data_IF_040712774941
#
_entry.id   IF_040712774941
#
_cell.length_a   1.000
_cell.length_b   1.000
_cell.length_c   1.000
_cell.angle_alpha   90.00
_cell.angle_beta   90.00
_cell.angle_gamma   90.00
#
_symmetry.space_group_name_H-M   'P 1'
#
loop_
_entity.id
_entity.type
_entity.pdbx_description
1 polymer ?
#
# COMPACT_ATOMS: atom_id res chain seq x y z
N UNK A 1 5.29 23.68 -21.26
CA UNK A 1 4.71 22.44 -21.25
C UNK A 1 4.88 22.58 -19.59
N UNK A 2 3.53 22.30 -18.76
CA UNK A 2 3.53 22.31 -17.28
C UNK A 2 3.67 20.81 -17.01
N UNK A 3 4.58 20.78 -15.94
CA UNK A 3 5.24 20.03 -14.87
C UNK A 3 4.10 19.10 -14.81
N UNK A 4 3.55 17.77 -14.02
CA UNK A 4 2.81 16.75 -13.01
C UNK A 4 3.13 17.48 -11.65
N UNK A 5 4.23 17.37 -11.60
CA UNK A 5 4.63 18.00 -10.12
C UNK A 5 4.24 19.61 -9.81
N UNK A 6 3.95 20.67 -10.90
CA UNK A 6 3.46 21.61 -11.01
C UNK A 6 1.91 22.13 -10.93
N UNK A 7 1.71 21.18 -11.84
CA UNK A 7 0.03 20.68 -11.97
C UNK A 7 -0.64 20.17 -10.34
N UNK A 8 -0.27 19.03 -9.65
CA UNK A 8 -0.05 18.55 -8.58
C UNK A 8 -0.13 19.14 -7.19
N UNK A 9 1.07 19.98 -7.48
CA UNK A 9 0.96 21.46 -6.77
C UNK A 9 0.19 21.98 -6.69
N UNK A 10 -0.21 22.85 -8.19
CA UNK A 10 -1.41 23.87 -8.01
C UNK A 10 -2.67 23.06 -7.44
N UNK A 11 -3.09 22.45 -7.98
CA UNK A 11 -4.63 21.48 -7.75
C UNK A 11 -4.15 21.73 -5.94
N UNK A 12 -3.88 20.79 -5.64
CA UNK A 12 -3.51 20.86 -3.73
C UNK A 12 -3.82 22.47 -3.48
N UNK A 13 -2.65 23.61 -3.73
CA UNK A 13 -3.47 24.48 -3.35
C UNK A 13 -4.60 25.01 -3.99
N UNK A 14 -5.10 24.77 -4.65
CA UNK A 14 -6.68 25.74 -5.03
C UNK A 14 -7.81 25.09 -3.89
N UNK A 15 -7.30 23.54 -3.63
CA UNK A 15 -8.52 23.41 -2.75
C UNK A 15 -8.04 24.04 -1.29
N UNK A 16 -7.12 24.24 -0.46
CA UNK A 16 -6.71 24.78 0.38
C UNK A 16 -7.45 26.14 0.97
N UNK A 17 -7.83 25.89 2.30
CA UNK A 17 -9.17 26.90 2.81
C UNK A 17 -10.60 26.53 1.99
N UNK A 18 -11.03 25.52 1.35
CA UNK A 18 -11.89 25.30 1.29
C UNK A 18 -12.00 23.97 1.91
N UNK A 19 -11.20 22.87 1.71
CA UNK A 19 -11.23 21.34 1.50
C UNK A 19 -10.37 20.93 1.89
N UNK A 20 -10.07 19.80 2.10
CA UNK A 20 -8.26 19.08 1.91
C UNK A 20 -8.66 17.62 1.33
N UNK A 21 -7.55 16.80 0.32
CA UNK A 21 -7.74 15.70 -0.23
C UNK A 21 -6.53 15.29 0.67
N UNK A 22 -6.68 14.37 1.97
CA UNK A 22 -5.22 14.18 2.44
C UNK A 22 -4.56 12.88 1.75
N UNK A 23 -5.84 12.11 0.74
CA UNK A 23 -5.11 11.12 0.15
C UNK A 23 -4.47 11.56 -1.48
N UNK A 24 -4.52 12.52 -2.15
CA UNK A 24 -3.48 13.29 -2.51
C UNK A 24 -2.52 13.79 -2.17
N UNK A 25 -2.41 14.40 -0.57
CA UNK A 25 -1.55 14.93 -0.23
C UNK A 25 -0.41 13.57 0.02
N UNK A 26 -1.13 12.48 0.41
CA UNK A 26 0.19 11.47 0.71
C UNK A 26 0.77 11.02 -0.31
N UNK A 27 0.11 10.94 -1.58
CA UNK A 27 0.89 10.71 -3.23
C UNK A 27 1.85 11.72 -3.63
N UNK A 28 2.29 13.06 -3.03
CA UNK A 28 3.09 14.03 -3.52
C UNK A 28 4.72 13.60 -3.42
N UNK A 29 4.83 12.74 -2.49
CA UNK A 29 6.29 11.83 -2.94
C UNK A 29 6.44 11.20 -3.97
N UNK A 30 5.51 10.58 -4.36
CA UNK A 30 5.55 9.34 -5.67
C UNK A 30 5.49 10.53 -6.75
N UNK A 31 4.69 11.07 -6.69
CA UNK A 31 3.93 12.13 -8.17
C UNK A 31 5.84 12.68 -8.01
N UNK A 32 6.25 13.79 -7.26
CA UNK A 32 7.79 14.45 -7.38
C UNK A 32 8.91 13.35 -7.79
N UNK A 33 8.52 11.97 -7.10
CA UNK A 33 9.91 11.00 -8.10
C UNK A 33 9.42 10.58 -9.34
N UNK A 34 7.70 10.56 -9.45
CA UNK A 34 7.74 9.68 -11.02
C UNK A 34 8.53 10.70 -12.13
N UNK A 35 7.95 12.41 -11.31
CA UNK A 35 7.80 13.92 -12.34
C UNK A 35 9.25 13.47 -12.80
N UNK A 36 9.92 13.63 -11.79
CA UNK A 36 11.61 13.94 -11.77
C UNK A 36 12.17 13.01 -12.70
N UNK A 37 11.92 12.12 -12.62
CA UNK A 37 12.73 10.58 -13.12
C UNK A 37 11.94 10.56 -15.02
N UNK A 38 11.02 11.45 -15.26
CA UNK A 38 10.46 10.84 -16.46
C UNK A 38 10.68 11.98 -17.54
N UNK A 39 11.74 12.84 -17.61
CA UNK A 39 12.69 13.02 -18.50
C UNK A 39 13.85 12.15 -19.41
N UNK A 40 13.91 10.84 -19.04
CA UNK A 40 15.02 9.85 -19.13
C UNK A 40 14.52 8.67 -19.22
N UNK A 41 13.24 8.45 -19.28
CA UNK A 41 12.76 7.24 -19.98
C UNK A 41 11.31 7.09 -20.68
N UNK A 42 11.33 6.70 -21.84
CA UNK A 42 9.76 6.71 -22.20
C UNK A 42 9.02 6.42 -21.63
N UNK A 43 9.57 5.20 -20.54
CA UNK A 43 8.09 4.29 -20.12
C UNK A 43 7.36 5.71 -18.73
N UNK A 44 8.13 5.83 -18.44
CA UNK A 44 7.38 6.80 -17.03
C UNK A 44 7.12 8.56 -17.85
N UNK A 45 7.79 8.56 -18.86
CA UNK A 45 7.43 10.15 -19.79
C UNK A 45 5.76 9.58 -20.31
N UNK A 46 5.41 8.54 -20.80
CA UNK A 46 3.70 7.90 -20.64
C UNK A 46 3.07 8.05 -19.40
N UNK A 47 3.81 7.53 -18.38
CA UNK A 47 2.77 7.73 -17.34
C UNK A 47 2.59 9.21 -16.51
N UNK A 48 3.69 9.88 -16.75
CA UNK A 48 3.56 11.41 -16.89
C UNK A 48 2.54 12.15 -17.34
N UNK A 49 2.54 11.68 -18.28
CA UNK A 49 1.70 12.72 -19.48
C UNK A 49 0.25 12.01 -19.22
N UNK A 50 -0.15 10.77 -19.14
CA UNK A 50 -1.22 10.44 -18.70
C UNK A 50 -1.75 10.68 -17.34
N UNK A 51 -1.12 10.59 -15.75
CA UNK A 51 -1.56 11.34 -15.01
C UNK A 51 -1.16 12.78 -14.95
N UNK A 52 -0.64 13.66 -15.86
CA UNK A 52 -0.69 15.15 -15.73
C UNK A 52 -2.42 15.18 -16.39
N UNK A 53 -2.74 14.96 -17.62
CA UNK A 53 -4.01 14.14 -17.96
C UNK A 53 -5.33 14.28 -16.89
N UNK A 54 -5.01 13.03 -15.95
CA UNK A 54 -6.00 13.51 -14.99
C UNK A 54 -5.84 14.36 -13.85
N UNK A 55 -4.45 14.53 -13.47
CA UNK A 55 -4.91 16.04 -12.95
C UNK A 55 -5.25 17.46 -13.23
N UNK A 56 -5.13 17.46 -14.64
CA UNK A 56 -5.29 18.84 -15.40
C UNK A 56 -7.21 18.70 -15.61
N UNK A 57 -7.63 18.28 -14.63
CA UNK A 57 -9.02 17.77 -14.88
C UNK A 57 -9.92 18.47 -14.57
N UNK A 58 -10.70 19.50 -14.66
CA UNK A 58 -11.43 20.29 -13.55
C UNK A 58 -12.21 19.66 -12.58
N UNK A 59 -11.75 20.41 -11.49
CA UNK A 59 -11.99 19.55 -10.20
C UNK A 59 -11.04 18.41 -9.51
N UNK A 60 -9.89 18.03 -10.06
CA UNK A 60 -9.77 16.65 -9.82
C UNK A 60 -9.27 16.36 -8.56
N UNK A 61 -8.86 17.39 -7.89
CA UNK A 61 -8.80 17.37 -6.04
C UNK A 61 -9.99 16.88 -5.29
N UNK A 62 -11.27 17.14 -6.19
CA UNK A 62 -12.60 17.38 -5.17
C UNK A 62 -13.15 15.92 -5.81
N UNK A 63 -12.62 15.02 -6.71
CA UNK A 63 -13.28 14.36 -7.64
C UNK A 63 -12.68 12.67 -6.56
N UNK A 64 -13.10 12.15 -6.00
CA UNK A 64 -12.95 10.88 -5.79
C UNK A 64 -12.71 9.83 -6.45
N UNK A 65 -13.65 9.44 -7.43
CA UNK A 65 -13.02 8.26 -8.63
C UNK A 65 -11.61 8.92 -9.37
N UNK A 66 -11.15 9.90 -9.41
CA UNK A 66 -10.46 10.93 -10.22
C UNK A 66 -9.31 10.18 -9.18
N UNK A 67 -9.24 10.71 -7.96
CA UNK A 67 -8.48 10.46 -6.96
C UNK A 67 -7.87 8.93 -7.30
N UNK A 68 -9.00 7.69 -7.10
CA UNK A 68 -8.53 6.45 -7.48
C UNK A 68 -7.80 6.26 -8.84
N UNK A 69 -8.37 6.92 -9.84
CA UNK A 69 -7.78 6.60 -10.85
C UNK A 69 -6.54 6.71 -11.07
N UNK A 70 -6.25 8.08 -10.39
CA UNK A 70 -5.13 8.59 -10.23
C UNK A 70 -3.91 8.11 -9.36
N UNK A 71 -4.00 7.20 -8.27
CA UNK A 71 -3.29 6.59 -7.60
C UNK A 71 -3.09 4.88 -8.07
N UNK A 72 -3.92 4.63 -8.76
CA UNK A 72 -3.87 3.42 -9.52
C UNK A 72 -2.33 3.74 -9.97
N UNK A 73 -2.63 3.96 -11.51
CA UNK A 73 -2.06 4.84 -12.22
C UNK A 73 -0.74 5.24 -11.62
N UNK A 74 -0.23 5.85 -10.75
CA UNK A 74 1.11 6.64 -9.97
C UNK A 74 1.54 5.43 -9.22
N UNK A 75 0.51 4.85 -8.99
CA UNK A 75 1.38 3.00 -8.27
C UNK A 75 1.92 2.40 -9.20
N UNK A 76 1.58 2.03 -10.71
CA UNK A 76 2.03 1.25 -11.46
C UNK A 76 3.65 1.73 -11.74
N UNK A 77 3.66 3.29 -12.28
CA UNK A 77 4.42 4.45 -12.56
C UNK A 77 5.60 4.19 -11.32
N UNK A 78 5.38 4.28 -10.13
CA UNK A 78 5.99 4.44 -9.03
C UNK A 78 6.94 2.74 -8.98
N UNK A 79 6.31 2.38 -9.04
CA UNK A 79 6.88 0.49 -8.80
C UNK A 79 7.74 0.20 -10.03
N UNK A 80 7.29 0.79 -11.53
CA UNK A 80 8.46 0.87 -12.59
C UNK A 80 9.43 0.98 -11.97
N UNK A 81 9.31 2.64 -11.16
CA UNK A 81 10.42 3.58 -11.22
C UNK A 81 11.42 2.75 -10.16
N UNK A 82 10.80 1.99 -8.85
CA UNK A 82 11.93 1.21 -7.79
C UNK A 82 12.32 0.66 -8.29
N UNK A 83 11.89 -0.16 -9.23
CA UNK A 83 12.46 -1.14 -10.24
C UNK A 83 13.63 -0.70 -10.79
N UNK A 84 13.35 -0.16 -11.52
CA UNK A 84 14.97 0.81 -12.55
C UNK A 84 15.76 1.19 -11.37
N UNK A 85 15.43 2.07 -10.42
CA UNK A 85 16.47 2.67 -9.61
C UNK A 85 17.47 1.42 -8.74
N UNK A 86 17.24 0.15 -9.01
CA UNK A 86 17.88 -1.32 -8.30
C UNK A 86 18.12 -1.66 -9.52
N UNK A 87 18.09 -0.74 -11.10
CA UNK A 87 18.94 -1.98 -11.83
C UNK A 87 18.04 -3.00 -12.24
N UNK A 88 16.68 -2.76 -12.35
CA UNK A 88 15.31 -3.71 -12.36
C UNK A 88 15.04 -3.77 -13.90
N UNK A 89 15.16 -3.76 -14.91
CA UNK A 89 14.34 -3.45 -16.38
C UNK A 89 13.30 -4.25 -16.82
N UNK A 90 11.82 -3.78 -16.41
CA UNK A 90 10.79 -4.01 -16.57
C UNK A 90 10.43 -3.78 -18.27
N UNK A 91 9.41 -4.23 -18.70
CA UNK A 91 8.89 -4.27 -20.41
C UNK A 91 7.19 -4.26 -19.42
N UNK A 92 6.70 -2.90 -19.78
CA UNK A 92 5.46 -2.48 -19.96
C UNK A 92 4.61 -3.27 -20.89
N UNK A 93 3.27 -4.22 -20.29
CA UNK A 93 2.76 -5.10 -21.34
C UNK A 93 1.41 -4.40 -21.49
N UNK A 94 1.21 -3.68 -22.84
CA UNK A 94 0.39 -2.82 -23.12
C UNK A 94 -1.24 -3.48 -22.67
N UNK A 95 -1.85 -2.47 -22.22
CA UNK A 95 -3.38 -2.96 -22.09
C UNK A 95 -3.98 -3.27 -23.45
N UNK A 96 -4.30 -4.82 -23.48
CA UNK A 96 -4.93 -5.13 -24.95
C UNK A 96 -6.34 -5.68 -25.00
N UNK A 97 -6.89 -6.65 -25.97
CA UNK A 97 -8.18 -7.16 -25.74
C UNK A 97 -8.51 -8.54 -24.70
N UNK A 98 -7.00 -8.79 -24.91
CA UNK A 98 -6.37 -10.61 -23.51
C UNK A 98 -6.62 -8.90 -22.27
N UNK A 99 -6.88 -10.15 -20.83
CA UNK A 99 -6.25 -9.39 -19.42
C UNK A 99 -4.74 -9.84 -19.19
N UNK A 100 -3.48 -9.27 -19.27
CA UNK A 100 -2.46 -9.47 -19.10
C UNK A 100 -1.62 -8.96 -17.79
N UNK A 101 -1.11 -9.15 -17.07
CA UNK A 101 0.25 -8.66 -15.92
C UNK A 101 0.64 -6.86 -16.51
N UNK A 102 0.76 -6.06 -15.72
CA UNK A 102 1.22 -5.11 -15.76
C UNK A 102 2.64 -5.24 -16.63
N UNK A 103 3.64 -5.88 -15.96
CA UNK A 103 4.94 -5.77 -16.32
C UNK A 103 5.40 -6.98 -16.47
N UNK A 104 6.60 -7.45 -17.40
CA UNK A 104 7.31 -8.57 -17.56
C UNK A 104 8.25 -8.13 -17.37
N UNK A 105 9.74 -8.85 -16.54
CA UNK A 105 10.91 -9.03 -16.45
C UNK A 105 11.49 -9.60 -17.67
N UNK A 106 12.44 -8.80 -18.51
CA UNK A 106 12.94 -9.04 -19.51
C UNK A 106 13.42 -10.25 -19.42
N UNK A 107 14.34 -10.62 -18.59
CA UNK A 107 15.51 -11.92 -18.65
C UNK A 107 14.52 -13.47 -18.28
N UNK A 108 13.48 -13.20 -17.89
CA UNK A 108 12.72 -14.41 -17.42
C UNK A 108 11.11 -14.18 -18.02
N UNK A 109 10.23 -15.16 -17.32
CA UNK A 109 8.83 -15.61 -17.88
C UNK A 109 8.11 -15.09 -15.73
N UNK A 110 8.98 -14.26 -15.48
CA UNK A 110 8.43 -13.12 -14.23
C UNK A 110 7.68 -12.36 -14.88
N UNK A 111 6.13 -12.31 -14.40
CA UNK A 111 5.15 -11.17 -14.48
C UNK A 111 5.11 -10.27 -12.89
N UNK A 112 4.42 -9.16 -12.96
CA UNK A 112 3.94 -8.52 -12.15
C UNK A 112 2.80 -7.78 -12.72
N UNK A 113 2.02 -7.71 -11.70
CA UNK A 113 0.58 -7.01 -11.28
C UNK A 113 0.05 -6.03 -10.38
N UNK A 114 -0.23 -4.76 -10.55
CA UNK A 114 0.55 -4.16 -9.74
C UNK A 114 -1.17 -3.32 -9.47
N UNK A 115 -1.58 -4.00 -7.85
CA UNK A 115 -2.66 -2.90 -7.74
C UNK A 115 -2.15 -1.96 -6.44
N UNK A 116 -3.25 -1.09 -7.16
CA UNK A 116 -3.13 0.16 -5.24
C UNK A 116 -4.53 0.01 -4.82
N UNK A 117 -4.67 -0.65 -3.46
CA UNK A 117 -5.36 -0.59 -2.84
C UNK A 117 -6.18 0.76 -2.28
N UNK A 118 -7.21 0.92 -2.74
CA UNK A 118 -8.30 2.18 -2.55
C UNK A 118 -8.32 1.58 -0.48
N UNK A 119 -9.33 2.73 -0.56
CA UNK A 119 -10.10 2.49 0.94
C UNK A 119 -10.84 2.06 1.11
N UNK A 120 -11.76 1.30 2.21
CA UNK A 120 -12.40 0.05 2.44
C UNK A 120 -13.70 0.47 1.39
N UNK A 121 -14.84 1.77 1.53
CA UNK A 121 -15.56 1.99 0.59
C UNK A 121 -15.04 2.70 -0.93
N UNK A 122 -14.17 2.90 -1.17
CA UNK A 122 -13.40 3.19 -2.11
C UNK A 122 -13.61 4.77 -2.53
N UNK A 123 -14.29 5.20 -3.91
CA UNK A 123 -14.54 6.38 -3.87
C UNK A 123 -15.45 7.36 -3.01
N UNK A 124 -16.67 5.93 -2.54
CA UNK A 124 -17.16 7.12 -1.55
C UNK A 124 -16.78 7.13 -0.18
N UNK A 125 -15.76 6.72 -0.01
CA UNK A 125 -14.89 6.87 1.28
C UNK A 125 -13.85 8.06 0.92
N UNK A 126 -12.99 7.89 -0.21
CA UNK A 126 -12.24 9.31 0.00
C UNK A 126 -13.52 10.52 -0.38
N UNK A 127 -14.64 10.40 -0.86
CA UNK A 127 -15.83 11.65 -1.15
C UNK A 127 -16.71 11.89 0.51
N UNK A 128 -16.44 10.71 1.33
CA UNK A 128 -16.93 11.27 2.82
C UNK A 128 -15.62 12.07 3.48
N UNK A 129 -14.54 11.77 3.27
CA UNK A 129 -13.30 12.23 3.92
C UNK A 129 -12.88 13.66 3.40
N UNK A 130 -13.66 14.07 2.17
CA UNK A 130 -13.95 15.63 1.20
C UNK A 130 -14.98 16.39 1.85
N UNK A 131 -16.08 15.65 2.42
CA UNK A 131 -17.35 16.38 2.62
C UNK A 131 -16.85 16.38 4.60
N UNK A 132 -16.59 15.59 4.89
CA UNK A 132 -16.06 16.06 6.35
C UNK A 132 -14.71 17.29 6.69
N UNK A 133 -13.74 17.10 5.77
CA UNK A 133 -12.98 18.19 5.89
C UNK A 133 -13.83 19.22 5.25
N UNK A 134 -14.59 19.39 4.48
CA UNK A 134 -15.33 20.64 3.96
C UNK A 134 -16.04 21.36 5.29
N UNK A 135 -16.99 20.04 6.11
CA UNK A 135 -17.79 20.68 7.42
C UNK A 135 -16.65 21.38 8.13
N UNK A 136 -15.50 20.55 8.49
CA UNK A 136 -14.48 21.37 9.73
C UNK A 136 -13.77 22.54 9.06
N UNK A 137 -13.93 22.77 7.87
CA UNK A 137 -13.67 24.67 7.16
C UNK A 137 -15.12 25.49 7.54
N UNK A 138 -16.35 24.66 7.38
CA UNK A 138 -17.61 25.75 7.84
C UNK A 138 -17.10 25.73 8.85
N UNK A 139 -17.28 24.56 10.02
CA UNK A 139 -16.72 25.41 11.31
C UNK A 139 -16.12 26.31 11.45
N UNK A 140 -14.76 26.00 11.44
CA UNK A 140 -13.78 27.33 11.39
C UNK A 140 -14.02 28.38 10.99
N UNK A 141 -14.73 28.93 9.75
CA UNK A 141 -14.84 29.93 9.23
C UNK A 141 -16.33 30.46 10.41
N UNK A 142 -17.40 29.72 10.59
CA UNK A 142 -18.09 30.17 11.31
C UNK A 142 -17.81 30.81 13.07
N UNK A 143 -16.93 29.88 13.57
CA UNK A 143 -15.99 30.64 15.21
C UNK A 143 -15.49 31.69 14.77
N UNK A 144 -14.90 31.73 12.98
CA UNK A 144 -14.26 33.47 13.11
C UNK A 144 -15.49 34.55 12.81
N UNK A 145 -16.22 34.48 12.53
CA UNK A 145 -17.36 35.16 12.08
C UNK A 145 -18.22 35.48 13.04
N UNK A 146 -18.09 34.35 14.82
CA UNK A 146 -18.77 34.65 15.88
C UNK A 146 -17.43 35.71 16.50
N UNK A 147 -16.38 36.06 16.10
CA UNK A 147 -15.37 36.67 17.24
C UNK A 147 -14.50 36.08 17.38
N UNK A 148 -13.90 34.88 17.84
CA UNK A 148 -13.28 34.26 18.05
C UNK A 148 -12.23 34.14 17.16
N UNK A 149 -10.95 34.77 18.37
CA UNK A 149 -9.77 34.65 17.81
C UNK A 149 -8.89 33.71 17.25
N UNK A 150 -9.18 32.29 17.92
CA UNK A 150 -8.89 31.53 17.27
C UNK A 150 -9.83 30.47 17.26
N UNK A 151 -9.92 29.65 16.44
CA UNK A 151 -10.74 28.91 15.33
C UNK A 151 -10.15 27.10 14.96
N UNK A 152 -10.84 26.20 15.69
CA UNK A 152 -10.01 25.00 15.17
C UNK A 152 -10.92 24.03 14.38
N UNK A 153 -10.47 23.15 13.48
CA UNK A 153 -11.64 22.19 13.30
C UNK A 153 -10.86 21.09 12.96
N UNK A 154 -11.50 19.62 13.07
CA UNK A 154 -11.03 18.39 13.04
C UNK A 154 -11.35 17.78 12.00
N UNK A 155 -10.56 17.55 10.83
CA UNK A 155 -10.77 16.35 9.81
C UNK A 155 -10.40 15.08 10.25
N UNK A 156 -11.11 13.89 9.96
CA UNK A 156 -10.85 12.41 10.13
C UNK A 156 -10.33 12.01 8.84
N UNK A 157 -9.28 10.89 8.84
CA UNK A 157 -8.89 10.21 7.50
C UNK A 157 -8.70 9.51 8.26
N UNK A 158 -9.86 8.18 7.74
CA UNK A 158 -10.11 7.14 7.60
C UNK A 158 -10.13 6.11 6.75
N UNK A 159 -9.26 5.64 6.26
CA UNK A 159 -9.02 4.75 5.14
C UNK A 159 -9.87 3.52 5.14
N UNK A 160 -9.48 2.60 7.07
CA UNK A 160 -10.69 1.19 7.41
C UNK A 160 -11.69 1.70 7.54
N UNK A 161 -12.05 2.82 7.41
CA UNK A 161 -13.23 3.53 7.96
C UNK A 161 -13.67 2.87 9.27
N UNK A 162 -14.96 2.69 9.94
CA UNK A 162 -15.21 2.44 11.20
C UNK A 162 -14.61 0.72 11.72
N UNK A 163 -14.28 0.02 10.77
CA UNK A 163 -14.04 -1.61 10.94
C UNK A 163 -13.10 -1.86 12.22
N UNK A 164 -12.32 -1.02 12.80
CA UNK A 164 -11.52 -0.95 13.58
C UNK A 164 -12.46 -0.34 15.24
N UNK A 165 -13.22 -0.33 14.63
CA UNK A 165 -13.94 0.26 15.86
C UNK A 165 -14.91 -0.29 16.46
N UNK A 166 -15.27 -1.06 15.51
CA UNK A 166 -16.59 -2.02 15.85
C UNK A 166 -16.58 -3.35 16.74
N UNK A 167 -17.04 -3.42 17.41
CA UNK A 167 -17.25 -3.72 18.90
C UNK A 167 -16.95 -5.43 18.59
N UNK A 168 -16.08 -6.39 18.90
CA UNK A 168 -15.45 -7.17 18.67
C UNK A 168 -14.72 -7.54 17.78
N UNK A 169 -14.28 -6.63 17.12
CA UNK A 169 -13.57 -6.69 15.52
C UNK A 169 -11.75 -6.49 16.17
N UNK A 170 -11.96 -5.75 17.11
CA UNK A 170 -9.92 -5.43 16.95
C UNK A 170 -9.48 -4.88 16.19
N UNK A 171 -8.75 -4.10 15.96
CA UNK A 171 -7.79 -3.20 15.54
C UNK A 171 -6.59 -3.76 14.45
N UNK A 172 -6.09 -4.46 14.77
CA UNK A 172 -5.00 -5.87 13.67
C UNK A 172 -5.85 -6.43 12.97
N UNK A 173 -7.02 -7.27 13.57
CA UNK A 173 -7.76 -8.43 12.70
C UNK A 173 -8.71 -7.22 11.67
N UNK A 174 -9.49 -6.73 12.11
CA UNK A 174 -9.92 -5.53 11.26
C UNK A 174 -9.21 -4.98 9.81
N UNK A 175 -7.69 -4.62 9.82
CA UNK A 175 -6.59 -4.39 9.30
C UNK A 175 -6.60 -5.46 8.13
N UNK A 176 -6.42 -6.84 8.96
CA UNK A 176 -5.92 -8.22 7.87
C UNK A 176 -7.05 -8.74 7.39
N UNK A 177 -8.29 -8.56 7.65
CA UNK A 177 -9.69 -8.88 6.85
C UNK A 177 -9.87 -7.51 5.72
N UNK A 178 -9.58 -6.60 6.17
CA UNK A 178 -9.48 -5.47 5.22
C UNK A 178 -8.54 -5.42 3.87
N UNK A 179 -7.71 -5.78 4.27
CA UNK A 179 -6.67 -6.12 3.23
C UNK A 179 -6.68 -7.40 2.29
N UNK A 180 -6.82 -8.54 3.17
CA UNK A 180 -6.92 -9.34 2.29
C UNK A 180 -8.89 -9.45 1.20
N UNK A 181 -10.05 -8.68 1.78
CA UNK A 181 -10.83 -8.37 1.32
C UNK A 181 -10.73 -7.62 0.05
N UNK A 182 -9.66 -6.43 0.47
CA UNK A 182 -9.52 -5.90 -0.72
C UNK A 182 -8.55 -6.19 -1.76
N UNK A 183 -7.78 -7.25 -1.64
CA UNK A 183 -6.86 -7.79 -2.76
C UNK A 183 -7.75 -8.46 -2.97
N UNK A 184 -8.21 -9.70 -2.93
CA UNK A 184 -9.32 -10.81 -3.57
C UNK A 184 -10.46 -9.91 -4.39
N UNK A 185 -10.70 -8.50 -4.07
CA UNK A 185 -11.66 -8.02 -4.84
C UNK A 185 -10.98 -7.75 -6.08
N UNK A 186 -9.58 -7.67 -6.35
CA UNK A 186 -8.83 -6.74 -7.28
C UNK A 186 -8.35 -7.67 -8.15
N UNK A 187 -7.88 -9.56 -7.55
CA UNK A 187 -7.45 -10.33 -7.86
C UNK A 187 -8.30 -11.06 -9.21
N UNK A 188 -7.70 -10.78 -10.70
CA UNK A 188 -8.40 -11.67 -11.66
C UNK A 188 -7.20 -12.67 -12.14
N UNK A 189 -7.48 -14.02 -12.50
CA UNK A 189 -6.66 -15.03 -12.66
C UNK A 189 -6.08 -15.02 -14.23
N UNK A 190 -6.92 -14.54 -15.42
CA UNK A 190 -6.55 -14.07 -16.13
C UNK A 190 -5.31 -13.28 -16.06
N UNK A 191 -5.00 -12.56 -15.34
CA UNK A 191 -3.96 -11.60 -15.05
C UNK A 191 -2.43 -12.27 -14.55
N UNK A 192 -2.59 -13.42 -14.69
CA UNK A 192 -1.70 -14.49 -13.58
C UNK A 192 -1.70 -15.83 -14.82
N UNK A 193 -0.60 -15.35 -15.98
CA UNK A 193 -0.79 -16.14 -17.32
C UNK A 193 0.31 -17.74 -16.95
N UNK A 194 1.46 -17.50 -16.10
CA UNK A 194 2.28 -18.25 -15.61
C UNK A 194 2.67 -18.34 -14.20
N UNK A 195 3.32 -19.15 -14.11
CA UNK A 195 3.86 -20.25 -12.61
C UNK A 195 4.77 -19.26 -12.09
N UNK A 196 5.22 -18.42 -12.50
CA UNK A 196 6.12 -16.98 -11.55
C UNK A 196 5.70 -15.14 -11.90
N UNK A 197 4.18 -15.31 -11.41
CA UNK A 197 3.46 -13.95 -11.40
C UNK A 197 3.50 -13.62 -9.95
N UNK A 198 3.78 -12.50 -9.64
CA UNK A 198 3.76 -11.39 -8.38
C UNK A 198 2.99 -10.75 -8.18
N UNK A 199 2.33 -11.13 -7.38
CA UNK A 199 0.90 -9.49 -6.80
C UNK A 199 2.02 -8.56 -6.15
N UNK A 200 1.88 -7.34 -6.77
CA UNK A 200 2.60 -5.81 -5.91
C UNK A 200 0.90 -5.14 -5.84
N UNK A 201 1.65 -5.25 -4.16
CA UNK A 201 0.12 -4.55 -3.54
C UNK A 201 0.64 -2.93 -3.20
N UNK A 202 0.04 -2.31 -4.00
CA UNK A 202 0.48 -0.93 -3.68
C UNK A 202 -0.06 -0.52 -2.56
N UNK A 203 0.45 -0.09 -1.06
CA UNK A 203 -0.48 0.78 0.18
C UNK A 203 -0.37 2.14 0.61
N UNK A 204 -0.25 2.64 -0.66
CA UNK A 204 -0.36 4.64 -0.75
C UNK A 204 -1.70 4.98 0.01
N UNK A 205 -2.51 4.23 -0.41
CA UNK A 205 -4.12 5.00 0.02
C UNK A 205 -4.95 4.34 1.16
N UNK A 206 -3.98 2.91 1.72
CA UNK A 206 -4.23 1.97 3.00
C UNK A 206 -3.28 1.45 3.26
N UNK A 207 -2.37 2.07 4.16
CA UNK A 207 -1.58 2.04 5.03
C UNK A 207 -1.61 0.76 5.54
N UNK A 208 -0.67 -0.24 6.04
CA UNK A 208 -0.17 -1.20 7.16
C UNK A 208 -0.94 -0.55 8.64
N UNK A 209 -1.21 -1.55 9.42
CA UNK A 209 -0.93 -1.33 10.72
C UNK A 209 0.19 -0.34 11.38
N UNK A 210 1.03 -0.87 10.88
CA UNK A 210 2.71 -0.19 11.03
C UNK A 210 3.96 -0.14 9.34
N UNK A 211 4.72 0.17 9.72
CA UNK A 211 5.16 0.47 8.48
C UNK A 211 7.13 0.24 8.80
N UNK A 212 7.18 -0.81 10.04
CA UNK A 212 8.44 -1.08 10.39
C UNK A 212 8.41 -2.72 9.90
N UNK A 213 9.43 -3.09 9.42
CA UNK A 213 9.13 -4.43 8.69
C UNK A 213 8.67 -5.61 9.43
N UNK A 214 9.05 -5.65 10.55
CA UNK A 214 8.55 -6.35 11.71
C UNK A 214 7.25 -7.06 11.51
N UNK A 215 6.45 -6.60 10.95
CA UNK A 215 4.74 -6.68 10.06
C UNK A 215 5.31 -7.54 9.71
N UNK A 216 5.88 -8.02 8.38
CA UNK A 216 6.10 -9.20 7.97
C UNK A 216 6.53 -10.58 8.67
N UNK A 217 6.76 -10.14 9.80
CA UNK A 217 6.85 -11.93 10.84
C UNK A 217 5.23 -11.79 11.91
N UNK A 218 5.34 -13.37 11.41
CA UNK A 218 4.10 -14.02 11.97
C UNK A 218 3.41 -13.45 13.38
N UNK A 219 4.39 -13.28 14.52
CA UNK A 219 4.18 -12.22 15.32
C UNK A 219 5.79 -11.87 16.02
N UNK A 220 5.46 -10.20 16.19
CA UNK A 220 6.64 -9.52 16.69
C UNK A 220 6.39 -9.20 18.50
N UNK A 221 7.72 -9.21 19.10
CA UNK A 221 7.47 -7.84 20.21
C UNK A 221 7.87 -6.59 19.94
N UNK A 222 6.49 -6.06 20.97
CA UNK A 222 6.12 -4.49 20.97
C UNK A 222 6.33 -3.95 22.07
N UNK A 223 7.28 -3.27 22.59
CA UNK A 223 7.72 -2.86 23.68
C UNK A 223 7.34 -1.48 24.19
N UNK A 224 6.82 -0.58 22.97
CA UNK A 224 6.35 0.74 23.07
C UNK A 224 5.45 1.47 24.51
N UNK A 225 4.49 0.71 24.81
CA UNK A 225 4.14 0.80 26.25
C UNK A 225 4.75 -0.29 27.45
N UNK A 226 4.55 -1.61 27.25
CA UNK A 226 4.95 -2.60 27.82
C UNK A 226 5.39 -3.90 26.74
N UNK A 227 5.81 -4.72 27.10
CA UNK A 227 6.08 -5.80 26.13
C UNK A 227 5.17 -6.99 25.52
N UNK A 228 5.08 -6.60 24.83
CA UNK A 228 3.15 -7.60 24.50
C UNK A 228 4.11 -8.24 23.20
N UNK A 229 3.40 -9.58 22.58
CA UNK A 229 3.46 -10.03 21.35
C UNK A 229 2.05 -9.24 20.29
N UNK A 230 2.59 -9.23 19.18
CA UNK A 230 1.68 -8.23 18.35
C UNK A 230 1.58 -8.84 16.77
N UNK A 231 0.72 -9.38 16.23
CA UNK A 231 0.63 -9.92 15.43
C UNK A 231 1.18 -9.10 14.27
N UNK A 232 1.88 -9.57 13.23
CA UNK A 232 2.21 -9.03 12.25
C UNK A 232 1.33 -8.79 11.03
N UNK A 233 0.22 -8.32 10.39
CA UNK A 233 -0.83 -8.19 9.69
C UNK A 233 -0.28 -8.12 8.30
N UNK A 234 0.72 -7.60 7.75
CA UNK A 234 1.38 -8.02 6.35
C UNK A 234 1.21 -9.52 5.94
N UNK A 235 1.90 -10.00 7.05
CA UNK A 235 2.47 -12.14 7.27
C UNK A 235 1.27 -12.03 6.97
N UNK A 236 0.06 -11.86 7.84
CA UNK A 236 -1.44 -12.93 8.30
C UNK A 236 -1.91 -12.69 7.07
N UNK A 237 -2.17 -11.47 5.96
CA UNK A 237 -2.78 -11.42 4.50
C UNK A 237 -2.00 -12.17 3.64
N UNK A 238 -0.98 -12.15 3.80
CA UNK A 238 -0.37 -13.72 2.87
C UNK A 238 -0.47 -14.95 3.08
N UNK A 239 -0.01 -15.25 4.51
CA UNK A 239 0.43 -16.75 5.36
C UNK A 239 -0.76 -16.91 5.92
N UNK A 240 -1.98 -15.82 6.69
CA UNK A 240 -2.63 -16.42 7.77
C UNK A 240 -3.68 -17.70 7.15
N UNK A 241 -4.35 -17.91 8.17
CA UNK A 241 -4.90 -19.35 8.11
C UNK A 241 -6.55 -18.96 9.11
N UNK A 242 -7.66 -19.51 8.52
CA UNK A 242 -9.00 -19.52 9.10
C UNK A 242 -8.66 -19.57 10.12
N UNK A 243 -9.01 -19.44 11.37
CA UNK A 243 -9.06 -19.43 13.00
C UNK A 243 -7.98 -19.69 13.77
N UNK A 244 -6.85 -19.05 12.57
CA UNK A 244 -5.51 -18.11 13.55
C UNK A 244 -6.04 -16.73 14.90
N UNK A 245 -4.94 -17.21 15.70
CA UNK A 245 -5.29 -16.36 17.32
C UNK A 245 -4.95 -14.77 16.65
N UNK A 246 -5.29 -14.10 16.46
CA UNK A 246 -5.01 -12.54 16.16
C UNK A 246 -4.65 -11.47 17.68
N UNK A 247 -3.51 -10.73 18.01
CA UNK A 247 -2.66 -10.46 19.07
C UNK A 247 -2.72 -9.17 18.43
N UNK A 248 -3.45 -8.27 19.39
CA UNK A 248 -3.75 -6.73 19.01
C UNK A 248 -2.63 -5.71 19.91
N UNK A 249 -3.16 -4.92 20.28
CA UNK A 249 -2.65 -3.92 21.09
C UNK A 249 -3.34 -4.18 22.03
N UNK A 250 -3.28 -4.11 23.48
CA UNK A 250 -3.96 -4.14 24.55
C UNK A 250 -3.61 -2.75 24.96
N UNK A 251 -4.72 -1.94 25.80
CA UNK A 251 -4.51 -0.58 25.97
C UNK A 251 -3.80 -0.41 27.20
N UNK A 252 -3.83 -1.35 28.10
CA UNK A 252 -2.75 -1.32 29.47
C UNK A 252 -2.72 -2.55 29.79
N UNK A 253 -1.60 -2.86 30.86
CA UNK A 253 -0.85 -4.09 30.94
C UNK A 253 -1.72 -4.93 31.76
N UNK A 254 -2.26 -6.21 31.56
CA UNK A 254 -2.58 -6.90 32.27
C UNK A 254 -4.35 -7.50 31.37
N UNK A 255 -4.67 -6.46 30.61
CA UNK A 255 -5.45 -6.58 29.61
C UNK A 255 -5.20 -7.54 28.70
N UNK A 256 -6.09 -8.53 27.93
CA UNK A 256 -6.39 -9.47 27.16
C UNK A 256 -5.87 -8.91 25.70
N UNK A 257 -4.91 -9.68 25.31
CA UNK A 257 -4.11 -8.99 24.29
C UNK A 257 -4.70 -9.94 22.99
N UNK A 258 -5.43 -10.96 22.88
CA UNK A 258 -6.25 -11.17 21.59
C UNK A 258 -7.06 -10.31 21.23
N UNK A 259 -7.43 -10.23 19.82
CA UNK A 259 -8.28 -9.05 19.27
C UNK A 259 -9.54 -10.60 18.89
N UNK A 260 -9.12 -11.33 18.44
CA UNK A 260 -10.17 -12.48 18.42
C UNK A 260 -9.45 -13.71 17.29
N UNK A 261 -10.27 -14.20 16.41
CA UNK A 261 -9.93 -15.55 15.51
C UNK A 261 -9.82 -14.76 13.77
N UNK A 262 -8.78 -14.84 13.30
CA UNK A 262 -8.92 -15.01 11.80
C UNK A 262 -9.79 -15.74 10.90
N UNK A 263 -10.85 -14.55 10.31
CA UNK A 263 -12.14 -15.18 9.76
C UNK A 263 -11.73 -15.70 8.29
N UNK A 264 -10.93 -15.04 7.43
CA UNK A 264 -10.10 -15.37 5.96
C UNK A 264 -8.42 -15.89 5.96
N UNK A 265 -8.70 -16.75 5.30
CA UNK A 265 -7.10 -17.29 4.50
C UNK A 265 -6.12 -15.86 3.78
N UNK A 266 -4.78 -16.22 4.01
CA UNK A 266 -4.26 -15.50 3.83
C UNK A 266 -4.30 -15.74 2.01
N UNK A 267 -3.33 -14.62 1.34
CA UNK A 267 -3.50 -14.94 -0.39
C UNK A 267 -2.56 -15.66 -0.69
N UNK A 268 -1.42 -16.25 0.07
CA UNK A 268 -0.95 -17.20 -0.32
C UNK A 268 -0.80 -18.92 0.15
N UNK A 269 -1.68 -18.39 1.16
CA UNK A 269 -2.06 -19.75 1.97
C UNK A 269 -3.45 -20.31 1.25
N UNK A 270 -4.41 -19.55 0.38
CA UNK A 270 -5.41 -20.05 0.15
C UNK A 270 -5.46 -20.57 -1.27
N UNK A 271 -5.65 -21.63 -1.70
CA UNK A 271 -5.68 -22.39 -2.71
C UNK A 271 -6.48 -22.11 -3.95
N UNK A 272 -7.24 -21.02 -3.70
CA UNK A 272 -7.92 -20.29 -5.11
C UNK A 272 -7.13 -19.40 -5.80
N UNK A 273 -5.92 -18.58 -4.97
CA UNK A 273 -5.05 -17.91 -5.56
C UNK A 273 -3.59 -18.81 -5.43
N UNK A 274 -3.66 -19.45 -5.81
CA UNK A 274 -2.43 -20.83 -5.75
C UNK A 274 -1.53 -20.22 -7.57
N UNK A 275 -2.09 -18.86 -8.48
CA UNK A 275 -1.49 -18.67 -9.19
C UNK A 275 -0.64 -17.31 -9.03
N UNK A 276 -0.70 -17.22 -7.90
CA UNK A 276 0.00 -15.97 -7.39
C UNK A 276 1.46 -16.10 -6.97
N UNK A 277 2.21 -16.21 -7.16
CA UNK A 277 3.27 -16.95 -6.53
C UNK A 277 3.90 -16.30 -5.14
N UNK A 278 4.05 -15.08 -5.19
CA UNK A 278 4.85 -14.21 -4.14
C UNK A 278 3.60 -12.71 -4.37
N UNK A 279 3.77 -12.06 -3.21
CA UNK A 279 3.66 -10.71 -3.40
C UNK A 279 4.44 -9.90 -2.48
N UNK A 280 4.71 -8.45 -3.31
CA UNK A 280 5.42 -7.31 -3.30
C UNK A 280 4.50 -6.29 -2.53
N UNK A 281 4.95 -5.67 -1.12
CA UNK A 281 3.82 -4.51 -0.97
C UNK A 281 5.04 -3.58 -1.11
N UNK A 282 4.66 -2.65 -1.45
CA UNK A 282 4.42 -1.19 -1.38
C UNK A 282 4.42 -0.22 -0.42
N UNK A 283 5.34 -0.22 0.38
CA UNK A 283 5.11 0.60 1.87
C UNK A 283 5.59 1.82 1.72
N UNK A 284 4.98 3.11 2.03
CA UNK A 284 4.99 4.94 2.25
C UNK A 284 5.60 4.60 3.78
N UNK A 285 6.94 4.72 4.79
CA UNK A 285 6.97 5.26 5.82
C UNK A 285 7.09 6.55 5.90
N UNK A 286 6.68 6.94 7.26
CA UNK A 286 6.46 8.58 7.10
C UNK A 286 8.30 9.12 7.15
N UNK A 287 8.17 9.82 6.79
CA UNK A 287 9.41 10.23 6.46
C UNK A 287 11.03 9.29 5.83
N UNK A 288 11.25 8.37 5.50
CA UNK A 288 11.94 7.44 4.81
C UNK A 288 11.25 7.14 3.17
N UNK A 289 12.03 7.27 2.02
CA UNK A 289 11.50 7.15 0.69
C UNK A 289 10.54 5.23 0.81
N UNK A 290 10.02 5.50 0.10
CA UNK A 290 8.52 4.28 -0.24
C UNK A 290 9.64 3.46 -0.54
N UNK A 291 9.30 1.73 0.04
CA UNK A 291 10.01 0.53 0.12
C UNK A 291 9.53 -0.39 -0.68
N UNK A 292 10.43 -1.96 -1.21
CA UNK A 292 9.40 -2.71 -1.47
C UNK A 292 9.56 -3.85 -0.69
N UNK A 293 8.37 -4.46 -0.01
CA UNK A 293 9.03 -5.67 0.39
C UNK A 293 8.42 -6.83 0.32
N UNK A 294 8.69 -7.99 0.62
CA UNK A 294 8.42 -9.34 -0.18
C UNK A 294 7.56 -10.55 1.22
N UNK A 295 6.93 -11.11 0.83
CA UNK A 295 6.19 -12.31 0.79
C UNK A 295 6.20 -13.18 0.19
N UNK A 296 7.00 -14.30 0.17
CA UNK A 296 7.05 -16.07 -0.69
C UNK A 296 6.82 -17.01 0.22
N UNK A 297 6.45 -17.94 -0.35
CA UNK A 297 6.17 -19.16 0.01
C UNK A 297 7.38 -20.10 -0.01
N UNK A 298 7.71 -20.91 1.36
CA UNK A 298 8.92 -21.22 1.41
C UNK A 298 9.61 -22.44 0.54
N UNK A 299 8.48 -22.74 0.14
CA UNK A 299 8.55 -24.23 -0.95
C UNK A 299 8.93 -23.38 -2.50
N UNK A 300 8.40 -22.49 -2.99
CA UNK A 300 8.13 -22.09 -4.28
C UNK A 300 9.53 -20.82 -4.13
N UNK A 301 10.12 -20.27 -2.91
CA UNK A 301 11.49 -19.93 -2.56
C UNK A 301 12.64 -20.83 -2.81
N UNK A 302 12.96 -22.03 -2.10
CA UNK A 302 13.35 -23.12 -2.42
C UNK A 302 13.59 -23.73 -3.66
N UNK A 303 12.63 -23.55 -4.82
CA UNK A 303 12.52 -24.24 -5.81
C UNK A 303 13.30 -23.00 -6.84
N UNK A 304 13.14 -21.63 -6.37
CA UNK A 304 13.58 -20.71 -7.39
C UNK A 304 15.00 -20.63 -6.99
N UNK A 305 15.79 -21.32 -6.02
CA UNK A 305 17.16 -21.03 -5.75
C UNK A 305 18.08 -22.43 -6.59
N UNK A 306 17.14 -23.08 -6.69
CA UNK A 306 17.52 -24.83 -7.60
C UNK A 306 17.70 -24.27 -8.95
N UNK A 307 16.26 -23.99 -9.43
CA UNK A 307 15.81 -23.61 -10.92
C UNK A 307 16.15 -22.59 -11.13
N UNK A 308 16.00 -21.02 -10.68
CA UNK A 308 15.66 -19.99 -11.21
C UNK A 308 16.17 -18.80 -10.53
N UNK A 309 17.65 -19.22 -10.57
CA UNK A 309 18.52 -17.84 -9.55
C UNK A 309 18.15 -16.60 -9.96
N UNK A 310 17.87 -16.01 -10.90
CA UNK A 310 17.81 -14.54 -11.55
C UNK A 310 16.27 -14.46 -11.19
N UNK A 311 15.00 -15.06 -10.65
CA UNK A 311 14.25 -15.07 -10.04
C UNK A 311 14.50 -14.27 -8.68
N UNK A 312 15.25 -15.54 -8.09
CA UNK A 312 15.36 -15.14 -6.46
C UNK A 312 16.32 -13.82 -6.44
N UNK A 313 17.30 -13.63 -7.22
CA UNK A 313 18.21 -12.71 -7.16
C UNK A 313 17.45 -11.22 -7.35
N UNK A 314 16.71 -11.22 -8.79
CA UNK A 314 15.46 -10.27 -8.51
C UNK A 314 14.89 -9.66 -7.75
N UNK A 315 14.44 -10.29 -6.93
CA UNK A 315 13.60 -10.26 -5.88
C UNK A 315 14.26 -9.91 -4.63
N UNK A 316 15.30 -10.54 -4.33
CA UNK A 316 16.38 -9.94 -2.92
C UNK A 316 16.61 -8.49 -3.39
N UNK A 317 17.08 -8.11 -4.66
CA UNK A 317 17.66 -6.67 -4.79
C UNK A 317 16.76 -5.84 -4.53
N UNK A 318 15.27 -6.54 -5.35
CA UNK A 318 13.88 -5.46 -5.05
C UNK A 318 13.73 -5.03 -3.16
N UNK A 319 14.21 -6.36 -2.79
CA UNK A 319 13.62 -6.12 -1.43
C UNK A 319 14.84 -6.05 -0.05
N UNK A 320 16.01 -6.00 -0.64
CA UNK A 320 16.70 -5.88 0.22
C UNK A 320 16.56 -7.04 1.36
N UNK A 321 16.68 -6.60 3.01
CA UNK A 321 16.68 -7.69 4.02
C UNK A 321 14.75 -7.51 4.00
N UNK A 322 14.20 -7.00 3.58
CA UNK A 322 12.28 -6.51 4.01
C UNK A 322 12.09 -7.72 2.96
N UNK A 323 12.18 -8.82 3.41
CA UNK A 323 11.39 -9.94 2.85
C UNK A 323 11.05 -11.11 4.06
N UNK A 324 10.19 -11.95 4.08
CA UNK A 324 9.73 -13.18 4.89
C UNK A 324 9.09 -14.04 3.96
N UNK A 325 9.02 -15.58 4.34
CA UNK A 325 8.25 -16.53 4.64
C UNK A 325 7.30 -17.22 5.23
N UNK A 326 6.13 -17.98 4.89
CA UNK A 326 5.28 -18.40 5.95
C UNK A 326 6.22 -19.49 6.46
N UNK A 327 7.47 -19.65 7.08
CA UNK A 327 8.39 -19.99 7.97
C UNK A 327 9.12 -19.38 8.55
N UNK A 328 8.87 -18.13 8.88
CA UNK A 328 9.27 -17.19 9.63
C UNK A 328 11.36 -17.01 9.30
N UNK A 329 11.64 -17.57 7.61
CA UNK A 329 12.89 -18.04 7.61
C UNK A 329 13.77 -16.76 7.64
N UNK A 330 13.34 -15.34 7.28
CA UNK A 330 13.98 -14.39 7.40
C UNK A 330 14.14 -13.52 9.00
N UNK A 331 12.84 -13.67 9.81
CA UNK A 331 12.24 -12.99 11.06
C UNK A 331 13.68 -12.37 11.47
N UNK A 332 14.75 -13.09 12.00
CA UNK A 332 15.99 -12.46 12.91
C UNK A 332 16.45 -11.27 12.15
N UNK A 333 16.23 -10.43 10.16
CA UNK A 333 16.36 -9.15 9.86
C UNK A 333 15.37 -8.67 9.81
N UNK A 334 13.83 -8.82 10.53
CA UNK A 334 13.15 -8.23 10.68
C UNK A 334 12.91 -7.58 12.22
N UNK A 335 13.56 -6.39 12.30
CA UNK A 335 13.58 -6.32 13.55
C UNK A 335 13.26 -4.47 13.78
N UNK A 336 12.43 -3.66 13.04
CA UNK A 336 11.93 -2.65 12.90
C UNK A 336 13.09 -2.18 12.13
N UNK A 337 12.48 -0.80 11.79
CA UNK A 337 14.04 0.55 11.47
C UNK A 337 14.81 0.45 12.85
N UNK A 338 16.44 0.26 12.40
CA UNK A 338 17.26 0.67 13.18
C UNK A 338 16.97 1.89 13.40
N UNK A 339 16.97 1.89 14.48
CA UNK A 339 17.49 3.19 15.64
C UNK A 339 18.67 3.34 15.76
N UNK A 340 19.47 3.66 14.35
CA UNK A 340 21.00 4.38 13.65
C UNK A 340 21.31 5.13 15.16
N UNK A 341 21.48 4.69 16.47
CA UNK A 341 22.03 5.21 17.62
C UNK A 341 23.46 5.10 17.66
N UNK A 342 23.94 5.87 16.89
CA UNK A 342 25.58 6.14 16.56
C UNK A 342 25.95 7.63 16.67
#
# INVERSE_FOLDING_TARGET
MESLKNCFTNVLQTIIGLTNNSYLTFLKGAVEMVSDSSQEDNVLYEYNKNLLEIASENNFALNADKTNEFAQLLGEAQFYLLCKNKGIILNRIKAGTAKTPDFRFEAQDMCFEVKTLSVVSGSSGIKKSLEDSLEAQIDIEDELKKGKRIATGISVVQPYGERPYKKGKGTITAIIETLIEKTCQNLKRDQFPNTSSFLVLNLSIIPPFRTDNYVLRPAYCDDYLFKKAVTGDLWMVAFGKSGMLIHGIPEFEGEAGIEGLLEKSGILSDPQYNYVTGILLMIHPWHRPTEVWGLFDSQVHAQWNDSNPEIAKCLFILTGDNWNDDMDSNGWNLQGALQSNG
#
